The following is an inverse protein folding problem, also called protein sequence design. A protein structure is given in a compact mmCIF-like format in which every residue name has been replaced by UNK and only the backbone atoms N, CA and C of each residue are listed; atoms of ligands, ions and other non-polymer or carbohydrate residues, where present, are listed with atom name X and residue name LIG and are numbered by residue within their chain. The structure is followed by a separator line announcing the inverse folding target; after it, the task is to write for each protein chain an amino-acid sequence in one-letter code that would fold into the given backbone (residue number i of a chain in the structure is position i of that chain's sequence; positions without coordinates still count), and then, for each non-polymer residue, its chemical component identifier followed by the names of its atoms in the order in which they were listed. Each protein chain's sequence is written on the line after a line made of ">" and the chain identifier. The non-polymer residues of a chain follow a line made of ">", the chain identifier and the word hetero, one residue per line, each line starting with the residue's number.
data_IF_345106224820
#
_entry.id   IF_345106224820
#
_cell.length_a   1.000
_cell.length_b   1.000
_cell.length_c   1.000
_cell.angle_alpha   90.00
_cell.angle_beta   90.00
_cell.angle_gamma   90.00
#
_symmetry.space_group_name_H-M   'P 1'
#
loop_
_entity.id
_entity.type
_entity.pdbx_description
1 polymer ?
#
# COMPACT_ATOMS: atom_id res chain seq x y z
N UNK A 1 -3.99 3.80 -3.33
CA UNK A 1 -3.50 4.24 -1.76
C UNK A 1 -4.58 5.46 -1.46
N UNK A 2 -6.01 5.39 -0.60
CA UNK A 2 -6.46 6.34 -0.73
C UNK A 2 -6.94 7.21 0.76
N UNK A 3 -5.39 7.55 1.30
CA UNK A 3 -5.13 8.59 2.31
C UNK A 3 -5.15 9.85 1.56
N UNK A 4 -5.38 10.37 0.57
CA UNK A 4 -5.48 11.75 0.18
C UNK A 4 -7.22 11.94 -0.15
N UNK A 5 -7.98 11.24 0.29
CA UNK A 5 -9.08 11.41 -0.28
C UNK A 5 -10.23 12.00 1.13
N UNK A 6 -11.52 12.84 1.06
CA UNK A 6 -11.94 12.92 2.02
C UNK A 6 -13.09 12.75 2.31
N UNK A 7 -14.27 12.16 3.33
CA UNK A 7 -13.28 12.62 4.64
C UNK A 7 -12.19 11.39 5.03
N UNK A 8 -11.53 11.65 5.83
CA UNK A 8 -10.52 10.52 6.27
C UNK A 8 -11.50 9.90 7.69
N UNK A 9 -10.85 8.21 7.33
CA UNK A 9 -11.05 7.62 8.52
C UNK A 9 -10.43 7.74 9.71
N UNK A 10 -10.72 6.95 10.88
CA UNK A 10 -9.65 7.40 12.29
C UNK A 10 -8.65 6.59 11.85
N UNK A 11 -8.52 5.47 11.36
CA UNK A 11 -7.14 4.57 11.06
C UNK A 11 -6.75 5.31 9.82
N UNK A 12 -7.25 6.20 8.54
CA UNK A 12 -6.40 6.88 8.20
C UNK A 12 -5.77 8.40 9.15
N UNK A 13 -6.38 8.95 9.69
CA UNK A 13 -6.11 9.92 10.89
C UNK A 13 -4.77 9.72 11.44
N UNK A 14 -4.90 8.30 12.42
CA UNK A 14 -3.44 7.81 12.98
C UNK A 14 -2.25 7.42 12.31
N UNK A 15 -2.43 6.62 11.00
CA UNK A 15 -1.62 7.02 10.00
C UNK A 15 -0.78 8.07 9.72
N UNK A 16 -1.27 9.00 9.69
CA UNK A 16 -0.83 10.47 9.67
C UNK A 16 -0.04 11.06 10.78
N UNK A 17 -0.35 10.77 12.04
CA UNK A 17 0.35 10.70 13.27
C UNK A 17 1.10 9.80 13.13
N UNK A 18 1.41 8.80 13.39
CA UNK A 18 2.22 7.37 13.38
C UNK A 18 3.21 8.43 12.39
N UNK A 19 2.85 8.54 11.01
CA UNK A 19 4.07 8.60 9.83
C UNK A 19 5.27 9.90 10.14
N UNK A 20 4.41 10.87 10.75
CA UNK A 20 4.72 12.22 11.38
C UNK A 20 5.75 11.86 12.51
N UNK A 21 5.60 10.71 13.79
CA UNK A 21 6.15 10.24 14.44
C UNK A 21 7.56 9.87 14.03
N UNK A 22 7.36 8.53 12.69
CA UNK A 22 8.32 7.85 12.00
C UNK A 22 9.49 8.46 11.59
N UNK A 23 9.19 9.78 10.56
CA UNK A 23 10.25 10.16 10.37
C UNK A 23 10.85 11.76 11.19
N UNK A 24 10.22 11.53 12.13
CA UNK A 24 10.87 12.82 13.39
C UNK A 24 10.57 14.11 12.67
N UNK A 25 9.70 14.58 11.70
CA UNK A 25 9.49 15.81 10.42
C UNK A 25 9.25 16.69 11.34
N UNK A 26 9.92 18.17 11.30
CA UNK A 26 8.99 19.45 11.28
C UNK A 26 7.57 19.55 10.52
N UNK A 27 7.55 19.02 9.42
CA UNK A 27 6.63 19.48 8.51
C UNK A 27 5.23 19.05 8.30
N UNK A 28 4.37 19.56 8.71
CA UNK A 28 2.80 19.47 8.17
C UNK A 28 2.13 18.33 8.56
N UNK A 29 1.28 17.67 8.97
CA UNK A 29 0.51 16.65 8.93
C UNK A 29 -0.62 16.38 7.65
N UNK A 30 0.14 16.59 6.96
CA UNK A 30 -0.55 16.42 5.12
C UNK A 30 -0.40 15.25 4.77
N UNK A 31 -1.41 14.13 4.17
CA UNK A 31 -1.82 13.06 3.83
C UNK A 31 -0.63 13.09 2.06
N UNK A 32 -0.37 14.21 1.54
CA UNK A 32 0.41 14.00 0.86
C UNK A 32 1.99 14.30 1.02
N UNK A 33 2.23 14.85 2.15
CA UNK A 33 3.53 14.76 2.66
C UNK A 33 3.91 13.37 3.05
N UNK A 34 3.20 12.77 3.87
CA UNK A 34 2.91 11.27 4.39
C UNK A 34 3.46 10.29 2.77
N UNK A 35 2.53 10.27 1.91
CA UNK A 35 2.62 9.58 0.63
C UNK A 35 4.21 10.03 0.29
N UNK A 36 4.64 11.57 0.11
CA UNK A 36 6.06 11.40 -0.76
C UNK A 36 6.59 11.36 0.01
N UNK A 37 6.76 11.07 1.74
CA UNK A 37 8.27 10.85 2.62
C UNK A 37 8.49 9.17 2.11
N UNK A 38 7.19 8.44 2.36
CA UNK A 38 7.18 7.07 2.20
C UNK A 38 7.52 6.92 0.51
N UNK A 39 7.75 7.01 -0.07
CA UNK A 39 7.97 7.03 -1.56
C UNK A 39 9.38 7.60 -1.94
N UNK A 40 9.49 8.61 -1.29
CA UNK A 40 11.13 8.87 -1.68
C UNK A 40 11.91 8.24 -0.52
N UNK A 41 11.96 8.16 0.73
CA UNK A 41 12.87 7.56 1.94
C UNK A 41 12.90 5.68 1.25
N UNK A 42 12.21 5.46 0.75
CA UNK A 42 12.37 3.94 0.53
C UNK A 42 12.93 3.62 -1.11
N UNK A 43 13.05 4.48 -1.91
CA UNK A 43 13.95 4.83 -2.98
C UNK A 43 12.83 4.27 -3.68
N UNK A 44 11.46 4.34 -4.14
CA UNK A 44 10.86 4.13 -4.66
C UNK A 44 10.91 5.07 -5.93
N UNK A 45 10.84 4.65 -7.43
CA UNK A 45 10.64 5.59 -8.50
C UNK A 45 8.91 5.72 -8.91
N UNK A 46 8.28 4.82 -8.63
CA UNK A 46 6.90 5.24 -9.09
C UNK A 46 5.82 4.66 -8.30
N UNK A 47 4.72 5.56 -8.58
CA UNK A 47 3.69 4.94 -7.31
C UNK A 47 2.49 4.42 -7.86
N UNK A 48 2.14 2.57 -7.90
CA UNK A 48 1.43 1.72 -8.85
C UNK A 48 -0.06 2.22 -8.05
N UNK A 49 -1.18 1.83 -8.88
CA UNK A 49 -2.43 1.82 -8.25
C UNK A 49 -2.70 0.21 -9.41
N UNK A 50 -3.98 0.19 -8.95
CA UNK A 50 -4.47 -1.47 -9.76
C UNK A 50 -4.47 -1.22 -10.97
N UNK A 51 -4.89 -0.48 -11.49
CA UNK A 51 -4.65 0.24 -13.27
C UNK A 51 -2.98 0.40 -13.61
N UNK A 52 -2.32 0.60 -13.22
CA UNK A 52 -1.05 0.47 -13.69
C UNK A 52 -0.26 -1.18 -13.62
N UNK A 53 -1.04 -1.30 -12.47
CA UNK A 53 -0.12 -2.78 -12.12
C UNK A 53 -0.92 -3.94 -13.43
N UNK A 54 -2.28 -3.78 -13.37
CA UNK A 54 -2.94 -5.06 -14.36
C UNK A 54 -2.29 -4.54 -15.91
N UNK A 55 -2.42 -3.11 -16.32
CA UNK A 55 -1.99 -3.00 -17.20
C UNK A 55 -0.10 -3.51 -17.55
N UNK A 56 0.82 -3.68 -16.27
CA UNK A 56 1.97 -3.84 -16.54
C UNK A 56 2.17 -5.50 -17.17
N UNK A 57 1.05 -6.19 -16.21
CA UNK A 57 1.02 -7.53 -16.01
C UNK A 57 0.69 -8.15 -17.29
N UNK A 58 -0.78 -7.56 -17.93
CA UNK A 58 -0.75 -7.71 -19.40
C UNK A 58 -0.17 -7.53 -20.35
N UNK A 59 0.56 -6.65 -20.17
CA UNK A 59 1.93 -6.17 -20.97
C UNK A 59 3.15 -7.21 -20.68
N UNK A 60 3.65 -8.00 -19.70
CA UNK A 60 4.13 -8.96 -19.60
C UNK A 60 3.49 -10.55 -19.95
N UNK A 61 2.54 -10.67 -20.25
CA UNK A 61 1.22 -11.75 -21.09
C UNK A 61 0.61 -12.48 -20.22
N UNK A 62 0.44 -12.14 -18.75
CA UNK A 62 -0.21 -12.28 -17.69
C UNK A 62 -1.85 -12.66 -18.07
N UNK A 63 -2.31 -13.16 -17.91
CA UNK A 63 -3.99 -12.96 -17.90
C UNK A 63 -4.66 -13.73 -16.37
N UNK A 64 -5.57 -13.62 -16.60
CA UNK A 64 -6.76 -13.45 -14.90
C UNK A 64 -5.67 -12.78 -13.58
N UNK A 65 -6.34 -11.25 -13.87
CA UNK A 65 -5.36 -10.59 -13.12
C UNK A 65 -6.65 -10.30 -12.19
N UNK A 66 -5.99 -10.62 -10.89
CA UNK A 66 -7.39 -10.39 -9.57
C UNK A 66 -6.87 -9.71 -8.49
N UNK A 67 -7.40 -9.15 -7.90
CA UNK A 67 -7.41 -7.90 -6.90
C UNK A 67 -7.21 -9.01 -5.72
N UNK A 68 -6.82 -8.69 -4.89
CA UNK A 68 -6.55 -9.50 -3.50
C UNK A 68 -6.53 -8.86 -2.19
N UNK A 69 -7.24 -9.36 -1.40
CA UNK A 69 -6.85 -8.36 -0.09
C UNK A 69 -5.53 -9.11 0.49
N UNK A 70 -4.94 -8.37 1.59
CA UNK A 70 -3.78 -8.81 2.42
C UNK A 70 -3.88 -10.07 2.74
N UNK A 71 -2.92 -10.77 2.58
CA UNK A 71 -2.28 -11.64 3.14
C UNK A 71 -3.69 -13.03 2.79
N UNK A 72 -4.73 -13.11 1.45
CA UNK A 72 -5.94 -13.95 1.56
C UNK A 72 -5.53 -13.95 0.25
N UNK A 73 -5.22 -15.20 -0.24
CA UNK A 73 -5.19 -16.33 -1.43
C UNK A 73 -6.09 -17.25 -1.80
N UNK A 74 -6.35 -17.74 -2.84
CA UNK A 74 -6.89 -18.84 -3.72
C UNK A 74 -5.67 -20.62 -3.03
N UNK A 75 -4.56 -19.54 -3.47
CA UNK A 75 -3.29 -20.42 -3.16
C UNK A 75 -2.69 -20.71 -1.66
N UNK A 76 -2.52 -21.42 -0.65
CA UNK A 76 -2.27 -21.81 0.03
C UNK A 76 -0.69 -21.30 0.50
N UNK A 77 0.24 -21.59 -0.54
CA UNK A 77 1.45 -20.94 -0.73
C UNK A 77 2.25 -19.49 -1.26
N UNK A 78 0.64 -18.73 -1.29
CA UNK A 78 0.77 -17.13 -1.75
C UNK A 78 0.09 -16.72 -0.41
N UNK A 79 -1.15 -17.30 0.32
CA UNK A 79 -1.41 -16.94 1.54
C UNK A 79 -0.16 -16.81 3.04
N UNK A 80 -0.36 -15.38 3.68
CA UNK A 80 0.26 -15.27 4.75
C UNK A 80 1.53 -14.97 4.68
N UNK A 81 2.09 -14.37 3.15
CA UNK A 81 3.74 -13.64 2.54
C UNK A 81 3.44 -12.46 3.49
N UNK A 82 2.57 -11.78 3.72
CA UNK A 82 3.20 -10.15 3.88
C UNK A 82 3.22 -10.14 5.44
N UNK A 83 4.00 -9.72 6.16
CA UNK A 83 4.91 -9.65 7.37
C UNK A 83 4.76 -8.18 7.89
N UNK A 84 5.04 -7.11 7.14
CA UNK A 84 5.24 -5.86 7.75
C UNK A 84 4.12 -5.52 9.23
N UNK A 85 2.72 -5.81 8.73
CA UNK A 85 1.73 -5.84 9.61
C UNK A 85 2.66 -6.19 10.92
N UNK A 86 3.27 -6.84 11.42
CA UNK A 86 3.91 -6.94 12.31
C UNK A 86 5.01 -5.90 13.32
N UNK A 87 5.13 -5.03 12.18
CA UNK A 87 6.05 -3.56 12.74
C UNK A 87 4.96 -2.67 13.23
N UNK A 88 4.02 -2.35 11.89
CA UNK A 88 2.87 -1.22 11.80
C UNK A 88 1.71 -1.53 11.98
N UNK A 89 1.21 -2.68 12.36
CA UNK A 89 0.07 -3.39 12.68
C UNK A 89 -1.44 -3.50 11.42
N UNK A 90 -2.01 -4.35 11.60
CA UNK A 90 -2.71 -5.06 10.41
C UNK A 90 -3.46 -3.68 9.30
N UNK A 91 -4.32 -2.80 10.28
CA UNK A 91 -4.78 -1.84 9.54
C UNK A 91 -3.98 -0.53 8.64
N UNK A 92 -2.79 -0.41 9.29
CA UNK A 92 -1.65 0.35 8.30
C UNK A 92 -1.17 -0.27 7.60
N UNK A 93 -0.60 -1.79 7.58
CA UNK A 93 -0.67 -2.48 6.23
C UNK A 93 -1.21 -2.52 5.17
N UNK A 94 -2.48 -2.31 5.42
CA UNK A 94 -3.82 -2.58 4.33
C UNK A 94 -3.66 -1.31 4.19
N UNK A 95 -3.71 -0.16 4.52
CA UNK A 95 -3.43 1.02 4.23
C UNK A 95 -2.44 1.39 3.25
N UNK A 96 -1.54 0.64 3.15
CA UNK A 96 -0.17 1.03 2.22
C UNK A 96 0.05 -0.29 1.04
N UNK A 97 -0.65 -1.39 1.24
CA UNK A 97 -0.40 -2.04 0.44
C UNK A 97 -1.83 -2.51 -0.23
N UNK A 98 -1.40 -2.84 -1.71
CA UNK A 98 -2.32 -3.61 -2.95
C UNK A 98 -1.67 -4.32 -3.30
N UNK A 99 -2.53 -5.45 -3.64
CA UNK A 99 -2.00 -7.22 -3.94
C UNK A 99 -2.94 -7.67 -5.16
N UNK A 100 -1.81 -7.52 -6.23
CA UNK A 100 -2.85 -8.17 -7.56
C UNK A 100 -2.17 -9.55 -7.78
N UNK A 101 -3.29 -10.60 -8.07
CA UNK A 101 -2.26 -12.43 -8.38
C UNK A 101 -2.84 -11.72 -9.44
N UNK A 102 -2.12 -12.74 -10.60
CA UNK A 102 -2.16 -13.06 -11.89
C UNK A 102 -1.59 -14.50 -12.39
N UNK A 103 -2.12 -14.62 -13.26
CA UNK A 103 -1.74 -16.56 -13.90
C UNK A 103 -0.66 -16.60 -15.39
N UNK A 104 -0.27 -17.06 -15.59
CA UNK A 104 0.42 -17.38 -16.82
C UNK A 104 -0.04 -18.56 -17.82
#
# INVERSE_FOLDING_TARGET
>A
MDLYKEPKTEVQKEYIQFSQKYFNTPVPQMDTIVINNFFRDWGHQFIHDEKSLRFLLEQAGFQKIDRRHVNESPFPELARLEQHYKEIGEEFNILESIVVEAQK
#
